data_IF_402809842185
#
_entry.id   IF_402809842185
#
_cell.length_a   1.000
_cell.length_b   1.000
_cell.length_c   1.000
_cell.angle_alpha   90.00
_cell.angle_beta   90.00
_cell.angle_gamma   90.00
#
_symmetry.space_group_name_H-M   'P 1'
#
loop_
_entity.id
_entity.type
_entity.pdbx_description
1 polymer ?
#
# COMPACT_ATOMS: atom_id res chain seq x y z
N UNK A 1 -15.61 -21.93 3.57
CA UNK A 1 -14.98 -21.49 4.62
C UNK A 1 -13.34 -20.61 4.02
N UNK A 2 -13.20 -20.82 2.91
CA UNK A 2 -11.97 -20.70 2.23
C UNK A 2 -12.16 -19.12 1.94
N UNK A 3 -13.56 -18.57 0.99
CA UNK A 3 -13.96 -17.39 0.68
C UNK A 3 -13.98 -16.10 1.79
N UNK A 4 -14.64 -16.81 3.38
CA UNK A 4 -15.03 -15.75 3.96
C UNK A 4 -14.11 -15.34 4.80
N UNK A 5 -12.28 -15.52 4.71
CA UNK A 5 -11.29 -15.00 5.37
C UNK A 5 -10.66 -14.02 5.01
N UNK A 6 -10.45 -13.63 3.17
CA UNK A 6 -10.12 -12.78 2.23
C UNK A 6 -10.34 -11.48 2.32
N UNK A 7 -11.62 -11.23 2.46
CA UNK A 7 -12.67 -9.99 2.09
C UNK A 7 -12.48 -8.66 3.43
N UNK A 8 -12.07 -9.37 4.62
CA UNK A 8 -11.99 -8.57 5.85
C UNK A 8 -11.06 -7.55 6.01
N UNK A 9 -10.02 -7.88 4.92
CA UNK A 9 -8.58 -7.48 5.49
C UNK A 9 -8.55 -6.30 4.44
N UNK A 10 -8.78 -6.40 3.11
CA UNK A 10 -8.89 -5.31 2.17
C UNK A 10 -9.76 -4.70 2.19
N UNK A 11 -10.99 -4.60 2.96
CA UNK A 11 -12.14 -3.53 3.29
C UNK A 11 -11.49 -2.60 4.91
N UNK A 12 -10.95 -3.07 5.95
CA UNK A 12 -9.98 -2.12 6.37
C UNK A 12 -9.35 -1.34 6.15
N UNK A 13 -8.18 -1.43 4.82
CA UNK A 13 -7.43 -1.31 4.18
C UNK A 13 -7.82 0.27 3.44
N UNK A 14 -9.27 0.10 2.43
CA UNK A 14 -9.96 0.76 1.93
C UNK A 14 -10.12 2.03 2.90
N UNK A 15 -10.36 1.77 4.19
CA UNK A 15 -11.45 2.71 4.58
C UNK A 15 -10.81 4.27 5.29
N UNK A 16 -8.94 3.60 5.44
CA UNK A 16 -7.89 4.69 6.11
C UNK A 16 -7.29 6.11 4.78
N UNK A 17 -7.63 5.10 3.77
CA UNK A 17 -7.35 6.56 2.37
C UNK A 17 -8.45 7.38 2.64
N UNK A 18 -9.70 7.24 2.98
CA UNK A 18 -10.90 7.61 2.60
C UNK A 18 -11.14 9.08 3.71
N UNK A 19 -10.34 8.49 5.01
CA UNK A 19 -10.63 9.39 5.96
C UNK A 19 -10.29 11.07 5.99
N UNK A 20 -11.02 11.85 5.78
CA UNK A 20 -11.21 12.87 5.83
C UNK A 20 -11.03 13.53 7.35
N UNK A 21 -9.47 13.80 7.34
CA UNK A 21 -8.97 14.16 8.95
C UNK A 21 -7.59 14.86 9.20
N UNK A 22 -7.01 14.30 8.01
CA UNK A 22 -5.44 14.70 7.68
C UNK A 22 -5.53 15.88 6.31
N UNK A 23 -5.51 17.51 6.81
CA UNK A 23 -4.99 18.50 5.81
C UNK A 23 -4.08 17.53 4.59
N UNK A 24 -2.93 16.74 4.60
CA UNK A 24 -2.44 16.72 3.57
C UNK A 24 -2.15 15.35 3.47
N UNK A 25 -2.57 14.94 1.88
CA UNK A 25 -2.91 14.00 1.35
C UNK A 25 -1.67 13.28 0.73
N UNK A 26 -0.41 13.78 1.23
CA UNK A 26 0.72 12.90 1.13
C UNK A 26 0.88 11.80 2.49
N UNK A 27 0.12 12.49 3.78
CA UNK A 27 0.26 11.89 4.62
C UNK A 27 -0.86 10.80 4.41
N UNK A 28 -1.97 11.27 4.12
CA UNK A 28 -2.49 9.92 4.53
C UNK A 28 -2.19 8.52 3.36
N UNK A 29 -1.82 8.94 2.66
CA UNK A 29 -0.72 7.60 1.79
C UNK A 29 0.15 7.22 2.40
N UNK A 30 1.01 7.67 3.39
CA UNK A 30 1.80 7.17 4.07
C UNK A 30 1.40 6.36 5.37
N UNK A 31 0.71 7.26 5.79
CA UNK A 31 -0.29 6.43 6.86
C UNK A 31 -1.26 4.97 6.73
N UNK A 32 -1.46 5.25 5.08
CA UNK A 32 -2.52 3.54 4.52
C UNK A 32 -0.98 2.62 4.81
N UNK A 33 -0.10 3.51 4.13
CA UNK A 33 1.23 2.16 4.02
C UNK A 33 1.55 1.91 4.91
N UNK A 34 2.01 2.24 5.85
CA UNK A 34 2.57 2.09 7.43
C UNK A 34 1.65 1.16 8.17
N UNK A 35 0.55 1.58 8.09
CA UNK A 35 -0.64 1.24 8.88
C UNK A 35 -1.09 -0.37 8.47
N UNK A 36 -0.99 -0.88 7.40
CA UNK A 36 -0.97 -1.80 6.59
C UNK A 36 0.27 -2.49 7.36
N UNK A 37 1.55 -2.40 7.23
CA UNK A 37 2.74 -2.86 8.41
C UNK A 37 2.45 -3.61 9.91
N UNK A 38 1.67 -2.12 9.86
CA UNK A 38 1.25 -2.37 11.81
C UNK A 38 0.47 -3.33 11.67
N UNK A 39 -1.38 -3.01 10.97
CA UNK A 39 -1.65 -4.20 11.17
C UNK A 39 -0.67 -6.10 11.10
N UNK A 40 0.19 -5.76 9.56
CA UNK A 40 0.65 -7.38 9.71
C UNK A 40 1.24 -7.49 11.14
N UNK A 41 1.97 -7.01 11.73
CA UNK A 41 2.96 -7.26 12.78
C UNK A 41 2.00 -7.56 14.24
N UNK A 42 1.10 -6.70 14.32
CA UNK A 42 -0.65 -6.70 15.24
C UNK A 42 -0.96 -8.10 15.26
N UNK A 43 -1.32 -8.37 13.92
CA UNK A 43 -1.94 -9.57 13.79
C UNK A 43 -1.26 -11.32 13.02
N UNK A 44 -0.78 -12.09 14.11
CA UNK A 44 -0.08 -13.26 13.28
C UNK A 44 -1.17 -13.71 11.85
N UNK A 45 -2.32 -14.01 12.11
CA UNK A 45 -3.34 -14.60 11.44
C UNK A 45 -3.44 -13.96 9.84
N UNK A 46 -3.57 -12.61 10.03
CA UNK A 46 -3.71 -11.78 9.47
C UNK A 46 -2.10 -11.59 8.36
N UNK A 47 -0.96 -11.79 8.99
CA UNK A 47 0.02 -12.34 8.15
C UNK A 47 0.29 -13.30 7.35
N UNK A 48 -0.44 -14.58 8.18
CA UNK A 48 -0.05 -15.59 7.49
C UNK A 48 -1.12 -15.68 6.21
N UNK A 49 -2.53 -14.89 6.40
CA UNK A 49 -3.26 -15.32 5.01
C UNK A 49 -2.38 -14.51 3.85
N UNK A 50 -1.29 -13.41 4.46
CA UNK A 50 -0.64 -12.67 3.58
C UNK A 50 0.45 -13.68 2.68
N UNK A 51 1.03 -14.18 3.57
CA UNK A 51 2.39 -15.41 3.27
C UNK A 51 1.53 -16.48 2.29
N UNK A 52 0.37 -16.86 2.63
CA UNK A 52 -0.23 -17.73 1.98
C UNK A 52 -0.53 -17.29 0.15
N UNK A 53 -0.93 -16.07 0.14
CA UNK A 53 -1.72 -15.21 -0.83
C UNK A 53 -0.44 -15.01 -1.60
N UNK A 54 0.25 -14.68 -1.42
CA UNK A 54 2.08 -13.99 -2.01
C UNK A 54 2.76 -14.75 -2.24
N UNK A 55 3.33 -15.68 -1.70
CA UNK A 55 4.36 -17.02 -1.64
C UNK A 55 3.90 -18.53 -1.60
N UNK A 56 2.68 -18.97 -1.34
CA UNK A 56 2.51 -19.78 -1.20
C UNK A 56 0.97 -20.48 -2.03
N UNK A 57 0.30 -19.23 -2.72
CA UNK A 57 -0.66 -19.82 -3.46
C UNK A 57 -0.15 -19.89 -4.94
N UNK A 58 -0.63 -20.89 -5.55
CA UNK A 58 -0.78 -21.07 -7.12
C UNK A 58 -2.13 -20.35 -7.59
N UNK A 59 -2.11 -19.46 -8.34
CA UNK A 59 -3.64 -19.25 -8.94
C UNK A 59 -4.16 -19.67 -10.38
N UNK A 60 -4.45 -21.12 -10.10
CA UNK A 60 -4.54 -21.70 -11.22
C UNK A 60 -6.47 -22.12 -10.75
N UNK A 61 -6.75 -22.90 -11.86
CA UNK A 61 -8.31 -23.10 -11.76
C UNK A 61 -9.23 -22.52 -10.94
N UNK A 62 -9.70 -22.77 -10.07
CA UNK A 62 -10.70 -22.31 -8.91
C UNK A 62 -10.04 -21.38 -8.51
N UNK A 63 -9.10 -21.19 -8.14
CA UNK A 63 -7.79 -19.81 -7.23
C UNK A 63 -7.47 -18.59 -8.38
N UNK A 64 -8.13 -19.04 -9.78
CA UNK A 64 -7.96 -17.83 -10.53
C UNK A 64 -8.96 -16.68 -10.66
N UNK A 65 -10.11 -16.56 -9.90
CA UNK A 65 -11.17 -15.64 -9.60
C UNK A 65 -10.58 -15.31 -8.65
N UNK A 66 -10.13 -15.69 -7.59
CA UNK A 66 -9.29 -15.23 -6.27
C UNK A 66 -8.37 -13.75 -7.25
N UNK A 67 -7.07 -14.25 -8.10
CA UNK A 67 -6.35 -13.27 -8.89
C UNK A 67 -7.03 -12.60 -9.25
N UNK A 68 -8.15 -12.77 -10.05
CA UNK A 68 -9.06 -11.38 -10.47
C UNK A 68 -9.47 -10.53 -9.37
N UNK A 69 -10.08 -10.46 -8.13
CA UNK A 69 -10.39 -10.46 -7.18
C UNK A 69 -8.95 -9.40 -6.45
N UNK A 70 -7.91 -10.09 -6.57
CA UNK A 70 -6.95 -9.52 -6.02
C UNK A 70 -6.56 -7.88 -7.14
N UNK A 71 -6.78 -8.24 -8.34
CA UNK A 71 -6.20 -7.09 -9.39
C UNK A 71 -7.19 -6.09 -9.36
N UNK A 72 -8.58 -6.47 -9.21
CA UNK A 72 -10.15 -5.34 -9.10
C UNK A 72 -9.29 -4.88 -7.48
N UNK A 73 -9.03 -5.30 -6.30
CA UNK A 73 -8.70 -4.51 -5.15
C UNK A 73 -7.68 -3.82 -5.70
N UNK A 74 -6.62 -4.24 -6.52
CA UNK A 74 -5.35 -3.03 -6.57
C UNK A 74 -5.61 -2.15 -7.29
N UNK A 75 -6.82 -1.95 -8.28
CA UNK A 75 -7.13 -1.09 -9.20
C UNK A 75 -7.61 -0.26 -8.33
N UNK A 76 -9.06 -0.67 -7.37
CA UNK A 76 -9.60 0.38 -6.25
C UNK A 76 -8.80 1.40 -5.27
N UNK A 77 -7.43 0.73 -4.98
CA UNK A 77 -6.15 1.24 -4.03
C UNK A 77 -5.70 1.91 -5.11
N UNK A 78 -5.26 2.00 -6.34
CA UNK A 78 -4.51 2.81 -7.00
C UNK A 78 -5.68 4.03 -7.15
N UNK A 79 -7.01 3.78 -7.30
CA UNK A 79 -8.18 5.34 -7.62
C UNK A 79 -7.92 5.88 -6.72
N UNK A 80 -7.99 5.37 -5.36
CA UNK A 80 -7.74 6.55 -4.17
C UNK A 80 -6.30 6.94 -4.11
N UNK A 81 -5.44 6.18 -4.02
CA UNK A 81 -3.75 7.15 -4.18
C UNK A 81 -3.69 8.05 -5.40
N UNK A 82 -4.14 7.64 -6.81
CA UNK A 82 -4.46 8.85 -7.55
C UNK A 82 -5.19 10.19 -7.13
N UNK A 83 -6.16 9.77 -6.41
CA UNK A 83 -7.21 11.37 -6.34
C UNK A 83 -6.42 11.80 -4.95
N UNK A 84 -5.74 11.19 -3.81
CA UNK A 84 -5.10 12.05 -2.92
C UNK A 84 -3.87 12.74 -3.08
N UNK A 85 -2.93 12.22 -4.66
CA UNK A 85 -1.84 12.81 -5.29
C UNK A 85 -2.71 14.22 -6.04
N UNK A 86 -4.03 14.01 -7.22
CA UNK A 86 -4.45 15.00 -6.93
C UNK A 86 -4.55 16.29 -6.34
N UNK A 87 -5.51 15.85 -5.22
CA UNK A 87 -5.29 16.83 -4.02
C UNK A 87 -4.18 17.12 -3.69
N UNK A 88 -2.86 16.68 -3.60
CA UNK A 88 -1.78 17.23 -3.50
C UNK A 88 -1.42 18.28 -3.54
N UNK A 89 -1.30 17.94 -5.36
CA UNK A 89 -1.12 18.47 -6.42
C UNK A 89 -1.70 20.02 -6.41
N UNK A 90 -3.06 19.92 -6.29
CA UNK A 90 -4.09 20.72 -5.51
C UNK A 90 -3.06 21.99 -4.36
N UNK A 91 -3.32 21.50 -3.26
CA UNK A 91 -2.82 21.68 -2.35
C UNK A 91 -0.96 22.22 -2.42
N UNK A 92 -0.23 22.09 -3.82
CA UNK A 92 1.01 22.76 -3.97
C UNK A 92 2.05 21.80 -3.44
N UNK A 93 1.72 20.67 -2.71
CA UNK A 93 2.50 19.67 -1.85
C UNK A 93 3.60 18.43 -2.81
N UNK A 94 3.03 18.75 -4.09
CA UNK A 94 3.65 17.96 -5.29
C UNK A 94 4.26 18.89 -5.87
N UNK A 95 5.42 18.63 -6.32
CA UNK A 95 6.09 18.89 -7.80
C UNK A 95 5.25 18.86 -9.06
N UNK A 96 4.63 20.23 -9.78
CA UNK A 96 4.34 20.35 -11.28
C UNK A 96 4.38 19.80 -11.99
N UNK A 97 6.10 18.70 -11.95
CA UNK A 97 5.89 18.17 -12.83
C UNK A 97 5.91 16.73 -12.93
N UNK A 98 5.03 16.35 -11.78
CA UNK A 98 5.19 14.88 -11.16
C UNK A 98 3.21 14.68 -11.61
N UNK A 99 3.30 13.60 -12.16
CA UNK A 99 2.18 13.10 -12.84
C UNK A 99 1.34 12.38 -11.67
N UNK A 100 0.14 12.59 -11.01
CA UNK A 100 -0.22 12.10 -9.91
C UNK A 100 -0.77 10.52 -10.25
N UNK A 101 -1.27 9.82 -11.39
CA UNK A 101 -1.77 8.86 -12.25
C UNK A 101 -0.77 7.92 -12.27
N UNK A 102 0.65 8.41 -12.59
CA UNK A 102 1.78 7.52 -12.52
C UNK A 102 2.47 7.27 -11.23
N UNK A 103 2.20 8.54 -9.82
CA UNK A 103 2.77 8.52 -8.81
C UNK A 103 1.79 7.79 -7.92
N UNK A 104 0.62 7.18 -8.26
CA UNK A 104 0.17 6.28 -7.86
C UNK A 104 0.29 4.93 -7.96
N UNK A 105 0.38 4.67 -9.65
CA UNK A 105 1.38 2.98 -10.03
C UNK A 105 2.25 2.53 -9.26
N UNK A 106 3.71 3.75 -9.16
CA UNK A 106 4.54 3.79 -8.81
C UNK A 106 4.34 3.24 -7.71
N UNK A 107 3.65 3.92 -6.38
CA UNK A 107 3.60 3.61 -5.20
C UNK A 107 2.89 2.67 -5.22
N UNK A 108 2.10 2.13 -6.09
CA UNK A 108 1.69 0.78 -5.34
C UNK A 108 2.35 -0.63 -6.03
N UNK A 109 3.22 -0.16 -6.84
CA UNK A 109 4.44 -1.03 -7.28
C UNK A 109 5.29 -1.79 -6.04
N UNK A 110 5.85 0.14 -5.84
CA UNK A 110 6.55 -0.19 -4.49
C UNK A 110 6.35 -1.06 -3.29
N UNK A 111 5.12 -0.69 -3.26
CA UNK A 111 4.66 -1.41 -2.07
C UNK A 111 4.20 -2.35 -1.81
N UNK A 112 3.51 -3.06 -3.48
CA UNK A 112 3.55 -4.74 -3.50
C UNK A 112 4.72 -5.29 -3.21
N UNK A 113 5.63 -5.02 -4.47
CA UNK A 113 7.06 -5.46 -4.22
C UNK A 113 7.49 -5.60 -2.65
N UNK A 114 7.33 -4.28 -1.71
CA UNK A 114 8.06 -4.24 -0.42
C UNK A 114 7.35 -5.56 0.69
N UNK A 115 5.87 -5.37 0.35
CA UNK A 115 4.95 -6.88 1.03
C UNK A 115 5.41 -8.10 0.90
N UNK A 116 5.81 -8.28 -0.58
CA UNK A 116 6.14 -9.57 -1.30
C UNK A 116 7.72 -9.53 -0.74
N UNK A 117 8.87 -8.72 -0.44
CA UNK A 117 10.23 -8.95 -0.10
C UNK A 117 9.57 -8.83 1.54
N UNK A 118 8.53 -8.80 2.12
CA UNK A 118 8.56 -8.31 3.89
C UNK A 118 8.21 -9.51 4.16
N UNK A 119 7.39 -10.42 3.35
CA UNK A 119 6.50 -12.04 3.76
C UNK A 119 7.37 -12.81 3.86
N UNK A 120 8.44 -12.68 3.03
CA UNK A 120 9.87 -13.25 2.77
C UNK A 120 10.95 -13.69 3.69
N UNK A 121 11.26 -12.29 4.44
CA UNK A 121 11.91 -12.26 5.59
C UNK A 121 11.43 -12.36 6.71
N UNK A 122 11.18 -13.72 7.19
CA UNK A 122 11.01 -14.31 8.28
C UNK A 122 11.62 -14.16 9.39
N UNK A 123 13.32 -13.71 9.10
CA UNK A 123 13.60 -13.50 10.39
C UNK A 123 13.99 -11.77 10.39
N UNK A 124 13.91 -10.83 9.65
CA UNK A 124 13.00 -9.47 9.38
C UNK A 124 14.39 -8.57 9.74
N UNK A 125 15.59 -9.36 9.31
CA UNK A 125 17.05 -8.73 9.08
C UNK A 125 17.17 -7.53 7.78
N UNK A 126 16.36 -8.18 6.73
CA UNK A 126 16.26 -7.30 5.51
C UNK A 126 15.37 -6.38 5.50
N UNK A 127 14.49 -7.26 5.08
CA UNK A 127 13.16 -5.96 4.70
C UNK A 127 12.13 -5.64 6.06
N UNK A 128 11.96 -6.59 6.60
CA UNK A 128 10.70 -6.73 7.56
C UNK A 128 10.58 -5.42 9.20
N UNK A 129 11.65 -5.50 9.38
CA UNK A 129 11.86 -4.84 10.76
C UNK A 129 11.89 -3.00 9.67
N UNK A 130 12.53 -2.71 8.47
CA UNK A 130 12.76 -1.79 8.06
C UNK A 130 11.87 -1.15 7.52
N UNK A 131 10.44 -1.64 7.21
CA UNK A 131 9.44 -1.24 5.77
C UNK A 131 9.16 -0.34 6.03
N UNK A 132 8.85 0.37 7.96
CA UNK A 132 7.77 1.33 7.41
C UNK A 132 9.00 2.52 7.30
N UNK A 133 10.27 2.44 7.75
CA UNK A 133 11.26 3.48 7.43
C UNK A 133 11.63 3.50 6.01
N UNK A 134 11.50 2.61 5.28
CA UNK A 134 11.48 2.44 3.87
C UNK A 134 10.12 3.39 3.06
N UNK A 135 8.74 3.15 3.42
CA UNK A 135 7.75 3.43 3.19
C UNK A 135 8.30 5.11 3.36
N UNK A 136 8.32 5.81 4.49
CA UNK A 136 8.71 6.89 4.88
C UNK A 136 9.70 7.67 3.83
N UNK A 137 10.92 7.29 3.40
CA UNK A 137 11.64 7.24 2.40
C UNK A 137 11.32 7.47 1.35
N UNK A 138 10.25 6.18 0.67
CA UNK A 138 9.18 6.31 -0.51
C UNK A 138 8.48 7.99 -1.00
N UNK A 139 7.93 7.60 0.69
CA UNK A 139 6.95 9.34 0.61
C UNK A 139 7.71 10.52 0.37
N UNK A 140 8.84 10.75 1.12
CA UNK A 140 9.73 11.73 0.90
C UNK A 140 10.23 12.49 0.13
N UNK A 141 9.94 11.75 -1.01
CA UNK A 141 10.83 11.34 -2.29
C UNK A 141 9.06 12.00 -3.11
N UNK A 142 8.27 12.39 -2.75
CA UNK A 142 7.30 12.95 -3.21
C UNK A 142 6.84 14.32 -3.08
N UNK A 143 7.55 14.55 -1.64
CA UNK A 143 6.85 16.27 -0.87
C UNK A 143 7.87 16.85 -2.20
N UNK A 144 7.24 17.99 -2.17
CA UNK A 144 8.05 19.00 -3.19
C UNK A 144 9.05 19.30 -2.11
N UNK A 145 10.38 20.05 -2.92
CA UNK A 145 11.57 20.20 -2.12
C UNK A 145 11.30 21.63 -1.99
N UNK A 146 11.39 21.98 -0.90
CA UNK A 146 11.54 23.60 -0.70
C UNK A 146 13.15 23.95 -0.83
N UNK A 147 13.49 24.88 -2.28
CA UNK A 147 14.69 25.09 -2.29
C UNK A 147 14.77 25.87 -1.25
N UNK A 148 15.96 26.04 -0.07
CA UNK A 148 16.85 26.83 0.80
C UNK A 148 17.33 27.64 -0.42
N UNK A 149 16.74 28.93 -1.13
CA UNK A 149 17.67 30.18 -1.38
C UNK A 149 18.43 30.81 -0.55
#
# INVERSE_FOLDING_TARGET
MREQVFLPLIDRMEDTLLVEGSENPLVRIENFLCGTIRLLNESIETRQIYEIMMIKCEYVGEFSTVLREILLTCSGIEEKMQLAYKKAREQGQLDHSQDPAQLAIDTQLFFIGLLHMWVKDSDGNLFRNRAIELIKAHMRLRHRKKYVS
#
